data_IF_145771097144
#
_entry.id   IF_145771097144
#
_cell.length_a   1.000
_cell.length_b   1.000
_cell.length_c   1.000
_cell.angle_alpha   90.00
_cell.angle_beta   90.00
_cell.angle_gamma   90.00
#
_symmetry.space_group_name_H-M   'P 1'
#
loop_
_entity.id
_entity.type
_entity.pdbx_description
1 polymer ?
#
# COMPACT_ATOMS: atom_id res chain seq x y z
N UNK A 1 -11.52 1.60 -3.22
CA UNK A 1 -10.99 1.45 -4.56
C UNK A 1 -11.79 2.54 -5.61
N UNK A 2 -13.07 3.44 -5.03
CA UNK A 2 -13.69 4.48 -5.39
C UNK A 2 -14.25 3.66 -6.84
N UNK A 3 -13.94 3.12 -7.46
CA UNK A 3 -14.86 1.82 -8.25
C UNK A 3 -13.91 1.38 -9.66
N UNK A 4 -12.48 1.65 -9.12
CA UNK A 4 -11.44 1.08 -10.46
C UNK A 4 -11.35 0.39 -10.16
N UNK A 5 -11.34 -0.96 -9.12
CA UNK A 5 -11.32 -2.22 -9.87
C UNK A 5 -12.62 -2.63 -10.23
N UNK A 6 -13.47 -2.13 -9.97
CA UNK A 6 -15.19 -2.35 -10.72
C UNK A 6 -14.94 -2.07 -11.83
N UNK A 7 -14.80 -1.07 -12.29
CA UNK A 7 -14.40 -0.49 -13.49
C UNK A 7 -13.45 -1.23 -14.50
N UNK A 8 -12.48 -1.88 -13.74
CA UNK A 8 -11.50 -2.46 -14.63
C UNK A 8 -11.89 -4.38 -14.68
N UNK A 9 -12.57 -4.40 -13.68
CA UNK A 9 -12.93 -5.94 -13.83
C UNK A 9 -14.38 -6.14 -15.14
N UNK A 10 -15.37 -5.02 -15.27
CA UNK A 10 -15.90 -4.29 -16.19
C UNK A 10 -15.18 -4.53 -17.53
N UNK A 11 -14.73 -3.41 -17.89
CA UNK A 11 -13.62 -3.73 -18.74
C UNK A 11 -12.98 -5.13 -19.61
N UNK A 12 -12.67 -5.70 -18.48
CA UNK A 12 -11.76 -6.74 -19.10
C UNK A 12 -12.88 -7.98 -19.09
N UNK A 13 -13.82 -8.12 -18.84
CA UNK A 13 -15.25 -8.84 -18.92
C UNK A 13 -15.37 -8.98 -20.60
N UNK A 14 -15.89 -7.77 -20.54
CA UNK A 14 -16.47 -6.59 -21.84
C UNK A 14 -14.99 -7.31 -23.01
N UNK A 15 -13.87 -6.97 -22.90
CA UNK A 15 -12.77 -7.35 -23.52
C UNK A 15 -12.97 -8.81 -24.31
N UNK A 16 -12.99 -9.60 -22.80
CA UNK A 16 -13.14 -11.64 -23.01
C UNK A 16 -14.37 -11.50 -23.85
N UNK A 17 -15.13 -10.84 -23.66
CA UNK A 17 -16.71 -11.40 -24.54
C UNK A 17 -16.22 -11.10 -25.96
N UNK A 18 -15.64 -9.83 -25.69
CA UNK A 18 -15.67 -9.29 -27.74
C UNK A 18 -14.47 -10.17 -28.38
N UNK A 19 -13.75 -10.80 -27.94
CA UNK A 19 -12.54 -12.03 -28.44
C UNK A 19 -13.33 -12.79 -28.65
N UNK A 20 -14.38 -13.72 -27.51
CA UNK A 20 -14.88 -14.86 -27.67
C UNK A 20 -16.10 -14.65 -28.84
N UNK A 21 -16.35 -13.81 -28.75
CA UNK A 21 -18.00 -13.15 -29.87
C UNK A 21 -16.86 -13.87 -31.26
N UNK A 22 -15.95 -12.84 -31.29
CA UNK A 22 -15.01 -12.52 -33.21
C UNK A 22 -14.28 -14.02 -33.13
N UNK A 23 -14.62 -14.94 -32.29
CA UNK A 23 -14.03 -16.44 -32.90
C UNK A 23 -14.70 -17.12 -33.03
N UNK A 24 -16.26 -16.89 -32.56
CA UNK A 24 -17.23 -17.84 -33.15
C UNK A 24 -17.68 -17.25 -34.54
N UNK A 25 -17.35 -15.95 -34.49
CA UNK A 25 -18.51 -15.42 -36.11
C UNK A 25 -16.71 -15.98 -37.63
N UNK A 26 -15.34 -16.56 -36.89
CA UNK A 26 -14.87 -16.40 -37.44
C UNK A 26 -14.64 -18.38 -37.66
N UNK A 27 -15.14 -18.82 -36.75
CA UNK A 27 -15.43 -20.15 -36.94
C UNK A 27 -13.90 -20.77 -36.20
N UNK A 28 -13.80 -19.79 -35.74
CA UNK A 28 -12.42 -20.73 -35.17
C UNK A 28 -12.23 -20.84 -33.53
N UNK A 29 -12.07 -22.02 -33.37
CA UNK A 29 -12.16 -22.26 -31.44
C UNK A 29 -10.67 -22.61 -30.83
N UNK A 30 -10.45 -21.39 -30.73
CA UNK A 30 -9.20 -20.38 -30.25
C UNK A 30 -9.11 -21.16 -28.59
N UNK A 31 -8.17 -22.27 -28.18
CA UNK A 31 -7.99 -21.61 -26.26
C UNK A 31 -7.54 -20.54 -26.21
N UNK A 32 -7.78 -19.75 -24.75
CA UNK A 32 -7.78 -18.25 -24.71
C UNK A 32 -6.22 -18.57 -24.06
N UNK A 33 -4.94 -17.82 -24.35
CA UNK A 33 -3.87 -18.49 -23.85
C UNK A 33 -3.62 -17.70 -22.43
N UNK A 34 -2.23 -17.72 -21.59
CA UNK A 34 -1.82 -16.65 -20.61
C UNK A 34 -2.05 -15.32 -21.15
N UNK A 35 -1.25 -15.93 -22.40
CA UNK A 35 -1.16 -14.20 -23.14
C UNK A 35 -1.85 -13.35 -23.32
N UNK A 36 -2.68 -13.91 -23.66
CA UNK A 36 -3.97 -13.19 -24.07
C UNK A 36 -4.84 -12.48 -22.76
N UNK A 37 -4.61 -13.39 -21.74
CA UNK A 37 -5.40 -12.86 -20.40
C UNK A 37 -4.39 -11.47 -19.51
N UNK A 38 -3.03 -11.49 -20.13
CA UNK A 38 -2.09 -10.77 -19.97
C UNK A 38 -2.35 -9.47 -21.02
N UNK A 39 -2.33 -9.61 -22.17
CA UNK A 39 -2.76 -8.65 -23.19
C UNK A 39 -4.24 -7.88 -22.67
N UNK A 40 -5.40 -8.58 -21.95
CA UNK A 40 -6.06 -8.41 -21.94
C UNK A 40 -6.95 -7.42 -20.92
N UNK A 41 -5.92 -7.56 -19.40
CA UNK A 41 -5.48 -7.37 -18.12
C UNK A 41 -4.87 -5.48 -18.58
N UNK A 42 -4.00 -5.79 -19.52
CA UNK A 42 -3.26 -4.84 -19.79
C UNK A 42 -3.88 -3.60 -20.87
N UNK A 43 -4.80 -3.70 -21.62
CA UNK A 43 -5.98 -3.28 -22.72
C UNK A 43 -7.08 -2.62 -21.99
N UNK A 44 -7.12 -3.68 -21.18
CA UNK A 44 -8.56 -3.03 -19.95
C UNK A 44 -8.12 -1.89 -18.64
N UNK A 45 -6.78 -2.08 -18.59
CA UNK A 45 -6.70 -1.39 -17.61
C UNK A 45 -5.92 0.21 -17.99
N UNK A 46 -5.78 -0.14 -19.50
CA UNK A 46 -5.64 1.62 -20.33
C UNK A 46 -6.71 2.19 -20.29
N UNK A 47 -7.95 1.38 -20.46
CA UNK A 47 -9.98 1.98 -20.83
C UNK A 47 -9.97 2.04 -19.70
N UNK A 48 -9.63 1.60 -18.63
CA UNK A 48 -10.27 2.27 -17.45
C UNK A 48 -10.22 3.97 -17.74
N UNK A 49 -11.24 4.76 -17.39
CA UNK A 49 -11.37 5.88 -17.87
C UNK A 49 -10.43 6.72 -16.94
N UNK A 50 -9.98 8.26 -17.21
CA UNK A 50 -9.04 8.88 -16.03
C UNK A 50 -10.45 9.44 -15.11
N UNK A 51 -10.83 9.81 -15.50
CA UNK A 51 -12.02 10.37 -14.34
C UNK A 51 -12.56 8.90 -13.38
N UNK A 52 -11.67 7.99 -13.54
CA UNK A 52 -12.74 6.25 -12.27
C UNK A 52 -11.24 7.38 -11.74
N UNK A 53 -10.07 7.67 -12.14
CA UNK A 53 -8.83 7.65 -10.67
C UNK A 53 -8.80 8.94 -10.31
N UNK A 54 -9.81 10.09 -10.95
CA UNK A 54 -9.73 11.20 -10.00
C UNK A 54 -10.48 10.93 -8.49
N UNK A 55 -9.93 11.78 -7.59
CA UNK A 55 -10.01 11.50 -6.22
C UNK A 55 -9.93 9.78 -5.70
N UNK A 56 -9.25 8.79 -6.09
CA UNK A 56 -9.31 7.22 -5.97
C UNK A 56 -8.67 7.09 -4.49
N UNK A 57 -7.92 8.37 -4.42
CA UNK A 57 -6.72 7.79 -3.63
C UNK A 57 -7.13 8.73 -2.22
N UNK A 58 -7.43 8.30 -1.00
CA UNK A 58 -7.86 9.47 -0.13
C UNK A 58 -6.53 8.91 0.81
N UNK A 59 -5.85 10.31 1.16
CA UNK A 59 -4.87 10.56 1.86
C UNK A 59 -5.22 10.42 3.29
N UNK A 60 -4.91 10.30 4.49
CA UNK A 60 -5.20 9.86 5.76
C UNK A 60 -4.16 10.87 6.35
N UNK A 61 -4.81 11.89 6.93
CA UNK A 61 -3.48 12.53 8.04
C UNK A 61 -4.04 12.93 9.13
N UNK A 62 -3.55 13.33 10.44
CA UNK A 62 -3.33 13.88 11.54
C UNK A 62 -3.35 15.28 11.54
N UNK A 63 -3.92 15.74 12.50
CA UNK A 63 -4.47 17.36 12.48
C UNK A 63 -2.90 17.93 13.24
N UNK A 64 -1.99 17.45 13.26
CA UNK A 64 -1.01 17.83 13.53
C UNK A 64 -0.40 19.52 12.62
N UNK A 65 0.22 20.22 13.33
CA UNK A 65 0.31 21.45 12.83
C UNK A 65 1.41 21.69 11.30
N UNK A 66 2.33 20.84 11.32
CA UNK A 66 3.27 20.62 10.72
C UNK A 66 2.72 20.12 9.19
N UNK A 67 1.06 19.34 9.21
CA UNK A 67 0.53 19.24 7.76
C UNK A 67 -0.65 20.28 7.61
N UNK A 68 -0.28 21.26 8.25
CA UNK A 68 -1.16 22.60 8.18
C UNK A 68 -0.58 23.67 7.01
N UNK A 69 0.54 23.45 7.04
CA UNK A 69 1.47 24.51 6.47
C UNK A 69 0.56 24.60 5.24
N UNK A 70 0.69 26.16 4.90
CA UNK A 70 0.38 26.67 3.37
C UNK A 70 1.39 25.96 2.41
N UNK A 71 2.07 25.75 2.66
CA UNK A 71 3.11 25.05 1.55
C UNK A 71 2.63 23.97 0.52
N UNK A 72 2.64 23.07 2.26
CA UNK A 72 2.07 21.77 1.90
C UNK A 72 0.73 21.19 1.39
N UNK A 73 -0.07 22.35 1.72
CA UNK A 73 -1.34 22.34 1.16
C UNK A 73 -1.47 22.71 -0.07
N UNK A 74 -0.60 23.95 -0.69
CA UNK A 74 -0.71 24.70 -1.86
C UNK A 74 0.35 23.18 -2.90
N UNK A 75 1.08 22.28 -2.46
CA UNK A 75 1.64 21.48 -3.21
C UNK A 75 0.70 20.15 -3.31
N UNK A 76 0.04 20.04 -2.03
CA UNK A 76 -1.06 18.91 -2.60
C UNK A 76 -2.50 18.99 -2.95
N UNK A 77 -3.19 20.59 -3.02
CA UNK A 77 -4.13 20.92 -3.95
C UNK A 77 -3.78 21.17 -5.39
N UNK A 78 -2.28 20.61 -5.90
CA UNK A 78 -2.12 20.73 -7.32
C UNK A 78 -2.44 19.12 -7.82
N UNK A 79 -2.68 18.40 -6.97
CA UNK A 79 -2.94 16.60 -6.90
C UNK A 79 -4.54 16.17 -7.58
N UNK A 80 -4.35 16.03 -8.94
CA UNK A 80 -5.78 15.84 -9.23
C UNK A 80 -6.74 14.87 -8.80
N UNK A 81 -5.81 13.46 -8.46
CA UNK A 81 -6.28 12.21 -8.17
C UNK A 81 -6.11 11.91 -6.75
N UNK A 82 -6.00 12.69 -5.42
CA UNK A 82 -5.57 12.56 -4.56
C UNK A 82 -6.49 13.47 -3.59
N UNK A 83 -7.10 12.78 -2.42
CA UNK A 83 -8.22 13.33 -1.37
C UNK A 83 -7.54 13.53 -0.42
N UNK A 84 -7.24 14.63 0.18
CA UNK A 84 -7.10 14.77 1.99
C UNK A 84 -8.37 14.86 2.47
N UNK A 85 -8.23 14.21 3.56
CA UNK A 85 -9.19 13.94 4.65
C UNK A 85 -8.26 13.78 5.48
N UNK A 86 -8.40 15.24 7.11
CA UNK A 86 -7.60 15.10 8.11
C UNK A 86 -8.89 14.52 9.25
N UNK A 87 -8.50 14.04 10.12
CA UNK A 87 -8.94 13.08 11.20
C UNK A 87 -9.47 13.91 12.43
N UNK A 88 -10.61 13.54 12.55
CA UNK A 88 -10.86 13.90 13.80
C UNK A 88 -10.09 13.83 14.80
N UNK A 89 -10.06 15.47 16.40
CA UNK A 89 -9.01 15.13 16.93
C UNK A 89 -9.14 13.84 18.17
N UNK A 90 -8.17 13.43 18.33
CA UNK A 90 -7.76 12.27 19.26
C UNK A 90 -8.12 11.28 18.67
N UNK A 91 -8.46 10.68 17.72
CA UNK A 91 -8.98 9.67 16.84
C UNK A 91 -7.88 8.50 16.25
N UNK A 92 -6.60 9.55 16.28
CA UNK A 92 -5.41 8.59 15.46
C UNK A 92 -4.94 7.47 16.00
N UNK A 93 -5.14 7.44 17.09
CA UNK A 93 -4.59 5.54 17.23
C UNK A 93 -5.52 4.49 17.17
N UNK A 94 -6.56 5.29 16.72
CA UNK A 94 -7.70 4.21 16.06
C UNK A 94 -7.96 4.23 14.26
N UNK A 95 -7.84 5.35 13.79
CA UNK A 95 -7.99 5.67 12.65
C UNK A 95 -7.69 5.90 11.62
N UNK A 96 -6.33 6.20 11.98
CA UNK A 96 -4.89 6.45 11.02
C UNK A 96 -4.34 4.93 10.79
N UNK A 97 -3.93 3.96 10.44
CA UNK A 97 -3.45 3.02 9.91
C UNK A 97 -2.06 2.57 10.22
N UNK A 98 -1.12 3.87 10.31
CA UNK A 98 0.04 3.56 10.11
C UNK A 98 0.05 3.30 11.91
N UNK A 99 -0.74 4.21 13.02
CA UNK A 99 -0.24 3.79 14.27
C UNK A 99 -1.53 2.70 14.80
N UNK A 100 -2.83 2.38 14.47
CA UNK A 100 -3.07 0.81 14.37
C UNK A 100 -2.70 -0.24 14.23
N UNK A 101 -1.26 -0.36 13.29
CA UNK A 101 -0.91 -1.40 13.62
C UNK A 101 0.73 -1.81 12.62
N UNK A 102 0.68 -0.84 12.00
CA UNK A 102 2.13 -0.75 11.25
C UNK A 102 3.32 -0.50 12.52
N UNK A 103 3.00 0.88 13.42
CA UNK A 103 3.67 0.93 14.43
C UNK A 103 4.11 -0.05 15.37
N UNK A 104 2.61 -0.95 15.65
CA UNK A 104 2.70 -2.34 16.43
C UNK A 104 3.55 -3.14 15.87
N UNK A 105 3.19 -3.55 14.63
CA UNK A 105 4.31 -4.73 14.12
C UNK A 105 5.70 -4.09 14.19
N UNK A 106 6.10 -2.58 13.83
CA UNK A 106 7.73 -2.27 13.97
C UNK A 106 8.23 -2.76 15.41
N UNK A 107 7.13 -2.14 16.25
CA UNK A 107 7.79 -2.09 17.87
C UNK A 107 7.72 -3.74 18.38
N UNK A 108 6.81 -4.44 18.01
CA UNK A 108 7.06 -6.31 17.96
C UNK A 108 8.29 -6.63 17.45
N UNK A 109 8.37 -6.44 15.98
CA UNK A 109 9.69 -6.50 15.56
C UNK A 109 11.11 -6.40 16.13
N UNK A 110 11.24 -5.37 16.24
CA UNK A 110 11.82 -4.70 17.07
C UNK A 110 12.41 -5.08 18.40
N UNK A 111 11.18 -5.50 19.42
CA UNK A 111 11.10 -6.18 20.47
C UNK A 111 11.30 -7.64 20.55
N UNK A 112 11.27 -8.60 19.56
CA UNK A 112 11.54 -9.99 19.43
C UNK A 112 13.04 -10.03 18.99
N UNK A 113 13.74 -9.08 18.48
CA UNK A 113 14.99 -9.64 17.55
C UNK A 113 16.10 -8.34 18.79
N UNK A 114 15.30 -7.59 19.76
CA UNK A 114 16.27 -7.27 20.88
C UNK A 114 16.62 -8.12 22.00
N UNK A 115 15.14 -8.75 22.45
CA UNK A 115 15.31 -9.72 23.12
C UNK A 115 16.28 -10.95 22.48
N UNK A 116 16.13 -11.41 21.73
CA UNK A 116 16.72 -12.40 20.58
C UNK A 116 18.29 -12.45 21.04
N UNK A 117 18.68 -10.89 20.81
CA UNK A 117 20.25 -10.24 20.82
C UNK A 117 20.83 -10.21 22.06
N UNK A 118 19.79 -10.11 22.93
CA UNK A 118 20.45 -9.71 24.40
C UNK A 118 20.67 -11.69 25.12
N UNK A 119 19.87 -12.32 24.69
CA UNK A 119 19.64 -14.09 24.85
C UNK A 119 21.32 -13.89 24.55
N UNK A 120 21.57 -14.11 23.43
CA UNK A 120 22.93 -14.38 22.30
C UNK A 120 24.54 -14.21 23.07
N UNK A 121 23.79 -12.90 23.82
CA UNK A 121 24.98 -12.50 24.40
C UNK A 121 25.17 -12.93 25.79
N UNK A 122 24.01 -13.35 26.70
CA UNK A 122 24.62 -13.85 27.58
C UNK A 122 24.96 -15.50 27.79
N UNK A 123 24.38 -16.07 26.59
CA UNK A 123 24.80 -17.32 26.31
C UNK A 123 26.38 -17.51 25.43
N UNK A 124 26.59 -16.23 25.23
CA UNK A 124 28.00 -16.32 24.99
C UNK A 124 28.84 -15.74 26.03
N UNK A 125 28.43 -15.54 27.13
CA UNK A 125 28.92 -15.01 28.55
C UNK A 125 29.72 -13.55 28.27
N UNK A 126 29.08 -13.09 27.38
CA UNK A 126 30.36 -11.17 26.94
C UNK A 126 30.21 -10.52 27.67
N UNK A 127 29.17 -10.59 28.14
CA UNK A 127 29.03 -9.37 29.43
C UNK A 127 28.11 -9.87 30.93
N UNK A 128 28.26 -9.28 31.70
CA UNK A 128 26.82 -9.35 33.06
C UNK A 128 26.00 -8.62 32.87
N UNK A 129 24.63 -8.87 32.45
CA UNK A 129 23.64 -8.12 32.06
C UNK A 129 23.61 -7.00 30.87
N UNK A 130 22.07 -6.72 30.99
CA UNK A 130 21.50 -5.91 30.37
C UNK A 130 22.71 -4.05 29.44
N UNK A 131 22.95 -4.59 28.68
CA UNK A 131 23.81 -2.75 28.38
C UNK A 131 22.90 -2.06 27.78
N UNK A 132 23.18 -0.59 27.53
CA UNK A 132 23.01 0.27 27.04
C UNK A 132 23.16 -0.16 25.12
N UNK A 133 21.82 -0.08 24.53
CA UNK A 133 21.95 -0.33 22.95
C UNK A 133 22.49 0.81 21.95
N UNK A 134 23.60 0.66 21.24
CA UNK A 134 23.73 1.92 20.51
C UNK A 134 22.90 2.35 19.31
N UNK A 135 22.24 3.40 18.92
CA UNK A 135 21.65 3.95 18.07
C UNK A 135 21.83 3.46 16.60
N UNK A 136 23.28 2.91 16.17
CA UNK A 136 23.45 1.68 15.15
C UNK A 136 23.31 0.88 15.01
N UNK A 137 23.17 0.14 16.26
CA UNK A 137 22.57 -1.40 16.66
C UNK A 137 21.12 -1.36 16.46
N UNK A 138 20.58 -0.55 16.95
CA UNK A 138 18.95 -0.18 17.07
C UNK A 138 18.32 0.16 15.90
N UNK A 139 19.17 0.59 14.87
CA UNK A 139 18.51 0.78 13.24
C UNK A 139 18.62 -0.21 12.71
N UNK A 140 19.93 -1.08 12.86
CA UNK A 140 20.49 -2.76 12.35
C UNK A 140 19.13 -3.47 12.71
N UNK A 141 18.70 -3.67 13.89
CA UNK A 141 17.75 -4.29 14.27
C UNK A 141 16.17 -4.18 13.48
N UNK A 142 16.11 -2.42 13.48
CA UNK A 142 14.62 -2.55 12.64
C UNK A 142 14.84 -3.01 10.80
N UNK A 143 16.09 -2.64 10.66
CA UNK A 143 16.37 -2.55 8.95
C UNK A 143 16.75 -4.10 8.45
N UNK A 144 16.47 -5.18 9.38
CA UNK A 144 16.92 -6.51 9.38
C UNK A 144 14.71 -7.30 8.76
#
# INVERSE_FOLDING_TARGET
DQGIIRSFKCRYNQNFNKTMVSWRVIGSLNNYTLRMCIDNAFKSWHEVHHNVFTQAWVNIQDNCPAHCSDYVNKTLVCLENVKIEFLPKNTTSITQPLDAEVIKCVKQSYRKSLVQLIITEIDENNVPGIRDISLIEAIRIISC
#
